data_IF_111241646653
#
_entry.id   IF_111241646653
#
_cell.length_a   1.000
_cell.length_b   1.000
_cell.length_c   1.000
_cell.angle_alpha   90.00
_cell.angle_beta   90.00
_cell.angle_gamma   90.00
#
_symmetry.space_group_name_H-M   'P 1'
#
loop_
_entity.id
_entity.type
_entity.pdbx_description
1 polymer ?
#
# COMPACT_ATOMS: atom_id res chain seq x y z
N UNK A 1 -26.03 -43.58 -12.80
CA UNK A 1 -25.17 -42.76 -11.91
C UNK A 1 -24.39 -41.58 -12.43
N UNK A 2 -24.12 -40.92 -11.78
CA UNK A 2 -23.68 -39.10 -12.56
C UNK A 2 -22.30 -39.15 -11.81
N UNK A 3 -21.47 -38.90 -12.26
CA UNK A 3 -19.92 -38.43 -11.34
C UNK A 3 -20.20 -37.08 -10.82
N UNK A 4 -19.68 -37.05 -9.56
CA UNK A 4 -19.65 -36.03 -8.80
C UNK A 4 -18.54 -34.87 -9.18
N UNK A 5 -19.25 -33.89 -9.54
CA UNK A 5 -18.21 -32.75 -9.75
C UNK A 5 -17.82 -31.89 -8.78
N UNK A 6 -16.08 -32.46 -8.71
CA UNK A 6 -15.48 -31.71 -7.04
C UNK A 6 -15.47 -30.44 -7.78
N UNK A 7 -16.63 -29.81 -6.64
CA UNK A 7 -16.31 -28.41 -6.74
C UNK A 7 -14.71 -27.56 -6.54
N UNK A 8 -14.61 -26.66 -7.60
CA UNK A 8 -12.93 -26.42 -7.03
C UNK A 8 -13.34 -25.64 -5.88
N UNK A 9 -12.50 -25.84 -5.34
CA UNK A 9 -12.19 -24.57 -4.19
C UNK A 9 -11.78 -23.48 -4.71
N UNK A 10 -12.40 -22.23 -4.99
CA UNK A 10 -11.99 -21.22 -5.33
C UNK A 10 -10.98 -20.84 -4.13
N UNK A 11 -9.62 -20.67 -4.63
CA UNK A 11 -8.83 -19.86 -3.44
C UNK A 11 -8.75 -18.59 -3.16
N UNK A 12 -9.50 -18.19 -2.30
CA UNK A 12 -9.26 -16.51 -2.10
C UNK A 12 -8.11 -15.63 -1.76
N UNK A 13 -8.53 -14.30 -1.87
CA UNK A 13 -7.23 -13.62 -1.26
C UNK A 13 -6.89 -13.60 0.17
N UNK A 14 -5.38 -13.46 0.31
CA UNK A 14 -5.07 -14.05 2.00
C UNK A 14 -5.33 -15.02 2.34
N UNK A 15 -5.21 -16.44 1.26
CA UNK A 15 -5.14 -17.60 1.72
C UNK A 15 -4.38 -18.00 0.52
N UNK A 16 -3.37 -17.11 -0.25
CA UNK A 16 -2.85 -17.81 -1.54
C UNK A 16 -0.82 -17.56 -1.06
N UNK A 17 -0.61 -18.70 -0.83
CA UNK A 17 0.77 -18.66 -0.30
C UNK A 17 1.73 -18.27 -1.33
N UNK A 18 3.22 -17.54 -2.04
CA UNK A 18 3.93 -17.75 -2.31
C UNK A 18 4.77 -18.74 -2.87
N UNK A 19 4.81 -18.84 -4.27
CA UNK A 19 6.15 -19.61 -4.68
C UNK A 19 7.62 -19.73 -4.40
N UNK A 20 7.94 -20.87 -3.91
CA UNK A 20 9.50 -20.61 -3.28
C UNK A 20 10.25 -19.26 -4.25
N UNK A 21 10.32 -19.15 -5.44
CA UNK A 21 10.38 -18.69 -6.88
C UNK A 21 9.88 -17.28 -6.93
N UNK A 22 8.37 -17.04 -6.66
CA UNK A 22 8.23 -15.47 -6.50
C UNK A 22 8.85 -15.23 -5.37
N UNK A 23 8.72 -15.74 -4.04
CA UNK A 23 9.33 -15.48 -2.75
C UNK A 23 10.85 -14.85 -3.11
N UNK A 24 11.65 -15.63 -3.69
CA UNK A 24 13.18 -15.17 -3.91
C UNK A 24 13.22 -14.16 -5.25
N UNK A 25 12.05 -13.86 -5.89
CA UNK A 25 12.19 -12.86 -7.36
C UNK A 25 11.67 -11.36 -6.33
N UNK A 26 10.40 -11.41 -5.69
CA UNK A 26 10.29 -10.23 -4.62
C UNK A 26 11.19 -10.05 -3.69
N UNK A 27 11.38 -10.65 -3.12
CA UNK A 27 12.70 -10.62 -2.01
C UNK A 27 14.15 -9.77 -2.59
N UNK A 28 14.18 -10.52 -3.98
CA UNK A 28 15.46 -9.39 -4.79
C UNK A 28 15.14 -8.10 -4.95
N UNK A 29 13.90 -8.46 -5.49
CA UNK A 29 13.01 -6.61 -5.74
C UNK A 29 13.04 -5.78 -5.23
N UNK A 30 12.76 -6.25 -3.67
CA UNK A 30 12.67 -5.00 -2.58
C UNK A 30 13.93 -4.64 -2.31
N UNK A 31 15.61 -5.23 -2.25
CA UNK A 31 16.39 -5.22 -1.64
C UNK A 31 16.86 -3.66 -2.70
N UNK A 32 16.34 -3.86 -3.96
CA UNK A 32 17.05 -2.48 -5.18
C UNK A 32 16.15 -1.11 -4.81
N UNK A 33 16.95 0.10 -4.53
CA UNK A 33 16.48 1.18 -4.63
C UNK A 33 15.76 1.80 -5.61
N UNK A 34 14.83 2.74 -5.06
CA UNK A 34 14.24 3.49 -6.38
C UNK A 34 14.89 3.83 -6.79
N UNK A 35 14.72 4.53 -8.61
CA UNK A 35 15.43 5.65 -9.26
C UNK A 35 15.42 6.87 -8.96
N UNK A 36 16.27 7.81 -9.33
CA UNK A 36 15.67 9.68 -8.91
C UNK A 36 14.48 9.98 -9.47
N UNK A 37 13.83 9.24 -10.94
CA UNK A 37 13.04 9.38 -11.20
C UNK A 37 11.22 8.93 -10.68
N UNK A 38 11.38 8.74 -9.71
CA UNK A 38 10.93 7.75 -8.68
C UNK A 38 10.77 9.43 -7.41
N UNK A 39 11.22 9.85 -7.57
CA UNK A 39 11.82 11.18 -6.43
C UNK A 39 11.12 12.35 -6.44
N UNK A 40 10.05 13.05 -5.90
CA UNK A 40 9.73 14.29 -6.02
C UNK A 40 10.01 15.18 -5.13
N UNK A 41 10.24 16.19 -5.20
CA UNK A 41 10.78 17.33 -4.48
C UNK A 41 9.70 18.39 -3.92
N UNK A 42 9.55 18.87 -2.68
CA UNK A 42 8.62 20.14 -2.73
C UNK A 42 9.16 21.18 -1.37
N UNK A 43 8.94 22.04 -1.52
CA UNK A 43 9.39 23.05 -0.30
C UNK A 43 8.94 22.83 1.33
N UNK A 44 9.71 23.28 1.75
CA UNK A 44 9.34 22.84 3.73
C UNK A 44 9.42 24.27 4.15
N UNK A 45 8.98 24.56 5.69
CA UNK A 45 9.27 25.68 6.24
C UNK A 45 10.79 25.83 6.60
N UNK A 46 11.12 27.07 6.30
CA UNK A 46 12.79 27.14 6.74
C UNK A 46 13.51 26.96 5.41
N UNK A 47 12.90 27.14 4.38
CA UNK A 47 13.70 27.18 3.20
C UNK A 47 14.41 25.33 3.06
N UNK A 48 13.82 24.71 3.39
CA UNK A 48 14.70 22.95 3.41
C UNK A 48 13.28 22.51 2.19
N UNK A 49 14.19 21.40 1.42
CA UNK A 49 13.37 20.58 1.24
C UNK A 49 12.46 18.83 1.28
N UNK A 50 11.55 18.56 0.91
CA UNK A 50 11.02 17.45 1.80
C UNK A 50 11.22 16.59 0.16
N UNK A 51 11.74 15.41 0.37
CA UNK A 51 11.64 14.33 -0.63
C UNK A 51 10.61 13.19 -0.44
N UNK A 52 10.10 13.35 -1.01
CA UNK A 52 8.52 11.79 -1.08
C UNK A 52 8.12 11.64 -2.57
N UNK A 53 7.86 9.95 -2.68
CA UNK A 53 7.36 9.87 -3.65
C UNK A 53 5.93 9.73 -3.91
N UNK A 54 5.68 9.94 -4.89
CA UNK A 54 4.18 10.58 -5.77
C UNK A 54 3.37 8.84 -5.22
N UNK A 55 1.94 9.23 -4.66
CA UNK A 55 0.95 8.29 -4.29
C UNK A 55 0.94 6.58 -5.85
N UNK A 56 0.41 7.79 -7.10
CA UNK A 56 0.67 6.70 -8.16
C UNK A 56 1.56 5.81 -8.26
N UNK A 57 2.57 6.15 -8.41
CA UNK A 57 4.22 5.50 -8.43
C UNK A 57 4.32 4.74 -7.29
N UNK A 58 4.00 4.72 -6.23
CA UNK A 58 3.73 3.75 -4.92
C UNK A 58 2.85 2.53 -5.69
N UNK A 59 1.79 2.76 -5.68
CA UNK A 59 0.61 2.00 -6.66
C UNK A 59 1.04 1.11 -7.34
N UNK A 60 1.90 2.00 -8.72
CA UNK A 60 2.46 1.16 -9.62
C UNK A 60 3.46 0.20 -9.43
N UNK A 61 4.50 0.63 -8.46
CA UNK A 61 5.53 -0.12 -8.02
C UNK A 61 4.32 -1.49 -7.23
N UNK A 62 3.76 -1.39 -6.66
CA UNK A 62 3.13 -2.58 -5.74
C UNK A 62 2.77 -3.36 -6.61
N UNK A 63 1.57 -2.80 -8.06
CA UNK A 63 1.14 -3.80 -9.02
C UNK A 63 2.27 -4.72 -9.83
N UNK A 64 3.09 -3.94 -10.00
CA UNK A 64 4.08 -4.70 -10.37
C UNK A 64 5.70 -5.82 -9.87
N UNK A 65 5.48 -5.62 -8.79
CA UNK A 65 6.12 -6.63 -7.33
C UNK A 65 4.92 -7.87 -7.27
N UNK A 66 3.59 -7.43 -7.01
CA UNK A 66 2.68 -8.52 -6.15
C UNK A 66 1.92 -9.04 -7.56
N UNK A 67 1.52 -7.98 -8.44
CA UNK A 67 0.50 -8.14 -9.64
C UNK A 67 -1.00 -7.50 -9.06
N UNK A 68 -1.27 -6.86 -9.77
CA UNK A 68 -3.06 -6.17 -9.41
C UNK A 68 -3.61 -6.71 -8.21
N UNK A 69 -3.60 -8.27 -8.37
CA UNK A 69 -4.63 -9.10 -7.47
C UNK A 69 -3.87 -9.35 -6.45
N UNK A 70 -2.39 -9.23 -6.12
CA UNK A 70 -1.45 -9.70 -5.53
C UNK A 70 -1.54 -9.00 -3.91
N UNK A 71 -2.24 -7.98 -4.18
CA UNK A 71 -2.13 -7.06 -2.97
C UNK A 71 -3.32 -6.24 -3.22
N UNK A 72 -4.02 -5.88 -1.31
CA UNK A 72 -4.72 -5.12 -1.28
C UNK A 72 -4.75 -3.37 0.21
N UNK A 73 -5.58 -3.20 -0.15
CA UNK A 73 -5.59 -2.03 1.10
C UNK A 73 -6.82 -1.67 1.49
N UNK A 74 -6.90 -1.47 2.97
CA UNK A 74 -8.12 -0.68 3.53
C UNK A 74 -7.96 0.53 4.42
N UNK A 75 -8.85 1.14 4.80
CA UNK A 75 -8.90 1.94 6.01
C UNK A 75 -9.15 1.53 6.49
N UNK A 76 -8.39 1.39 8.10
CA UNK A 76 -8.70 0.79 8.90
C UNK A 76 -9.29 1.54 10.20
N UNK A 77 -9.03 2.97 10.12
CA UNK A 77 -9.49 3.84 10.78
C UNK A 77 -9.53 5.43 9.91
N UNK A 78 -10.10 6.07 10.35
CA UNK A 78 -9.78 7.47 10.29
C UNK A 78 -10.38 8.62 11.04
N UNK A 79 -9.59 9.55 11.64
CA UNK A 79 -10.36 10.32 12.93
C UNK A 79 -9.99 11.94 12.61
N UNK A 80 -10.58 12.36 12.59
CA UNK A 80 -10.36 13.77 12.81
C UNK A 80 -10.17 14.53 14.05
N UNK A 81 -8.66 14.80 13.76
CA UNK A 81 -7.76 15.50 15.14
C UNK A 81 -7.81 16.68 15.77
N UNK A 82 -8.42 17.57 14.32
CA UNK A 82 -8.98 19.29 15.21
C UNK A 82 -9.48 19.50 13.82
N UNK A 83 -10.23 20.51 13.96
CA UNK A 83 -11.07 21.40 13.23
C UNK A 83 -10.87 23.02 14.13
N UNK A 84 -9.72 23.87 13.27
CA UNK A 84 -9.91 25.05 14.39
C UNK A 84 -10.20 26.20 12.91
N UNK A 85 -10.63 27.07 13.48
CA UNK A 85 -11.20 28.46 12.69
C UNK A 85 -10.27 29.32 13.17
N UNK A 86 -9.64 30.51 12.76
CA UNK A 86 -8.71 32.00 13.08
C UNK A 86 -8.54 32.18 11.61
N UNK A 87 -8.72 34.09 11.87
CA UNK A 87 -9.09 34.77 10.64
C UNK A 87 -9.45 34.79 10.10
N UNK A 88 -10.39 33.66 9.23
CA UNK A 88 -11.20 33.18 8.14
C UNK A 88 -10.50 32.07 7.74
N UNK A 89 -9.63 31.57 8.59
CA UNK A 89 -9.08 29.89 7.34
C UNK A 89 -9.21 29.33 8.47
N UNK A 90 -9.85 27.97 7.96
CA UNK A 90 -9.55 26.66 9.10
C UNK A 90 -8.42 25.94 8.84
N UNK A 91 -8.00 25.43 9.61
CA UNK A 91 -6.86 24.16 9.87
C UNK A 91 -7.44 23.27 10.36
N UNK A 92 -7.05 21.84 9.66
CA UNK A 92 -7.79 20.66 9.69
C UNK A 92 -6.39 19.94 10.31
N UNK A 93 -6.53 18.95 10.89
CA UNK A 93 -5.56 17.48 11.52
C UNK A 93 -6.55 16.50 11.51
N UNK A 94 -6.12 15.69 10.33
CA UNK A 94 -7.07 13.86 10.27
C UNK A 94 -5.74 13.31 10.27
N UNK A 95 -5.92 12.11 10.90
CA UNK A 95 -4.74 10.84 11.02
C UNK A 95 -5.83 9.60 10.33
N UNK A 96 -5.09 9.11 9.15
CA UNK A 96 -5.86 7.48 8.87
C UNK A 96 -4.74 6.12 9.37
N UNK A 97 -5.09 5.48 9.83
CA UNK A 97 -4.77 4.08 9.77
C UNK A 97 -5.07 3.17 8.61
N UNK A 98 -3.95 3.54 7.52
CA UNK A 98 -3.99 2.38 6.46
C UNK A 98 -3.25 0.41 6.73
N UNK A 99 -4.36 -0.06 6.58
CA UNK A 99 -3.59 -1.87 6.45
C UNK A 99 -3.53 -1.82 4.97
N UNK A 100 -2.38 -2.76 4.51
CA UNK A 100 -1.73 -3.12 3.28
C UNK A 100 -1.36 -4.47 3.66
N UNK A 101 -2.61 -5.51 2.48
CA UNK A 101 -2.34 -7.15 2.94
C UNK A 101 -2.01 -7.07 1.19
N UNK A 102 -1.34 -8.67 1.32
CA UNK A 102 -0.44 -9.60 0.13
C UNK A 102 -1.86 -10.85 0.11
N UNK A 103 -1.35 -11.44 -1.06
CA UNK A 103 -2.12 -12.44 -1.51
C UNK A 103 -2.05 -13.89 -0.39
N UNK A 104 -1.13 -13.47 0.44
CA UNK A 104 -0.85 -15.47 1.26
C UNK A 104 -1.58 -14.94 2.51
N UNK A 105 -1.91 -13.55 2.61
CA UNK A 105 -2.74 -12.67 4.06
C UNK A 105 -1.73 -11.51 5.19
N UNK A 106 -0.27 -11.82 4.65
CA UNK A 106 0.68 -11.06 5.15
C UNK A 106 0.16 -9.37 5.06
N UNK A 107 0.28 -8.72 6.34
CA UNK A 107 -0.43 -7.18 6.51
C UNK A 107 0.72 -6.58 7.48
N UNK A 108 0.87 -5.44 6.54
CA UNK A 108 1.43 -4.13 7.68
C UNK A 108 0.48 -2.86 7.89
N UNK A 109 0.15 -2.73 8.95
CA UNK A 109 -0.53 -1.26 8.67
C UNK A 109 0.59 -0.17 9.53
N UNK A 110 0.00 1.28 8.87
CA UNK A 110 0.92 2.59 9.40
C UNK A 110 -0.08 3.62 9.29
N UNK A 111 0.07 4.53 10.15
CA UNK A 111 -0.76 5.76 9.97
C UNK A 111 0.08 7.05 9.12
N UNK A 112 -1.22 7.75 8.72
CA UNK A 112 -0.52 8.96 7.75
C UNK A 112 -1.27 9.91 8.28
#
# INVERSE_FOLDING_TARGET
>A
MEPYEKGIERSSFGCFEFSSEEQTAIHKALQLRLGPDFVSQRPAPGGQKVLYIEGWRSVNVANQLFGYNGWSHSVASQTVDFVDHNQGRFFVGVSATIRVQLKDGSYHEDVG
#
